data_IF_530314722631
#
_entry.id   IF_530314722631
#
_cell.length_a   1.000
_cell.length_b   1.000
_cell.length_c   1.000
_cell.angle_alpha   90.00
_cell.angle_beta   90.00
_cell.angle_gamma   90.00
#
_symmetry.space_group_name_H-M   'P 1'
#
loop_
_entity.id
_entity.type
_entity.pdbx_description
1 polymer ?
#
# COMPACT_ATOMS: atom_id res chain seq x y z
N UNK A 1 17.06 -20.12 0.66
CA UNK A 1 17.92 -18.72 0.54
C UNK A 1 19.49 -19.58 0.97
N UNK A 2 19.21 -19.50 2.45
CA UNK A 2 20.45 -20.10 3.31
C UNK A 2 21.00 -21.16 2.90
N UNK A 3 20.44 -22.28 2.82
CA UNK A 3 21.14 -23.13 2.23
C UNK A 3 21.89 -23.01 0.65
N UNK A 4 21.42 -21.93 -0.11
CA UNK A 4 22.01 -21.93 -1.48
C UNK A 4 23.69 -20.63 -0.98
N UNK A 5 23.29 -20.28 -0.18
CA UNK A 5 24.41 -19.22 0.61
C UNK A 5 25.87 -19.98 1.33
N UNK A 6 25.48 -21.13 1.77
CA UNK A 6 26.54 -22.38 2.69
C UNK A 6 27.34 -23.13 1.31
N UNK A 7 26.17 -22.86 -0.01
CA UNK A 7 26.69 -23.79 -0.82
C UNK A 7 28.18 -22.79 -1.64
N UNK A 8 28.16 -21.44 -1.57
CA UNK A 8 29.07 -20.39 -1.85
C UNK A 8 29.63 -20.08 -1.09
N UNK A 9 29.60 -20.23 0.28
CA UNK A 9 30.20 -19.11 1.59
C UNK A 9 30.49 -20.59 2.55
N UNK A 10 30.11 -21.73 2.48
CA UNK A 10 30.63 -22.67 3.70
C UNK A 10 29.37 -22.46 4.24
N UNK A 11 29.44 -24.35 4.78
CA UNK A 11 28.37 -24.31 5.65
C UNK A 11 28.48 -23.82 7.07
N UNK A 12 29.11 -24.06 7.63
CA UNK A 12 29.66 -23.55 8.72
C UNK A 12 29.83 -21.73 9.03
N UNK A 13 29.71 -20.74 7.74
CA UNK A 13 29.18 -19.49 8.33
C UNK A 13 27.92 -19.04 8.09
N UNK A 14 26.41 -19.96 8.43
CA UNK A 14 25.57 -19.70 8.39
C UNK A 14 24.86 -20.50 9.80
N UNK A 15 25.26 -21.70 10.37
CA UNK A 15 25.53 -22.26 11.22
C UNK A 15 24.55 -22.00 12.78
N UNK A 16 24.79 -20.32 12.53
CA UNK A 16 23.63 -20.33 13.39
C UNK A 16 22.92 -18.62 13.17
N UNK A 17 22.45 -18.86 12.08
CA UNK A 17 21.13 -18.26 11.31
C UNK A 17 20.11 -18.74 11.42
N UNK A 18 18.92 -18.25 11.96
CA UNK A 18 17.82 -18.25 12.06
C UNK A 18 16.85 -17.90 10.62
N UNK A 19 16.05 -18.71 10.40
CA UNK A 19 15.18 -18.22 9.10
C UNK A 19 13.54 -18.81 9.43
N UNK A 20 13.05 -17.69 8.93
CA UNK A 20 11.26 -17.90 8.91
C UNK A 20 11.02 -17.90 7.27
N UNK A 21 10.11 -18.62 6.79
CA UNK A 21 9.09 -18.31 5.82
C UNK A 21 8.00 -17.50 6.32
N UNK A 22 7.59 -16.10 5.67
CA UNK A 22 6.37 -15.75 6.03
C UNK A 22 5.54 -15.49 4.81
N UNK A 23 4.11 -16.45 4.56
CA UNK A 23 3.43 -16.75 3.66
C UNK A 23 2.18 -15.81 3.93
N UNK A 24 1.82 -14.44 3.69
CA UNK A 24 0.49 -14.08 3.54
C UNK A 24 0.22 -13.01 2.69
N UNK A 25 0.61 -13.41 1.76
CA UNK A 25 -0.09 -12.95 0.35
C UNK A 25 0.71 -11.63 0.41
N UNK A 26 0.20 -10.24 -0.59
CA UNK A 26 0.92 -8.77 -0.29
C UNK A 26 1.52 -8.54 0.93
N UNK A 27 1.33 -8.83 1.97
CA UNK A 27 1.51 -8.55 3.15
C UNK A 27 2.93 -8.87 3.95
N UNK A 28 3.60 -9.98 3.55
CA UNK A 28 4.33 -10.95 4.20
C UNK A 28 5.59 -10.05 4.33
N UNK A 29 5.76 -9.50 3.29
CA UNK A 29 6.93 -8.36 3.51
C UNK A 29 7.02 -7.40 4.59
N UNK A 30 5.89 -6.89 4.76
CA UNK A 30 5.84 -5.91 6.05
C UNK A 30 5.54 -6.64 7.20
N UNK A 31 5.10 -7.73 7.45
CA UNK A 31 5.04 -8.89 8.45
C UNK A 31 6.78 -8.86 8.95
N UNK A 32 7.57 -9.63 7.82
CA UNK A 32 8.79 -9.83 7.61
C UNK A 32 9.62 -8.72 8.37
N UNK A 33 9.30 -7.71 7.97
CA UNK A 33 10.21 -6.50 8.19
C UNK A 33 9.49 -5.84 9.56
N UNK A 34 8.67 -5.78 9.81
CA UNK A 34 7.95 -5.51 11.22
C UNK A 34 8.53 -6.96 12.27
N UNK A 35 8.78 -7.51 12.37
CA UNK A 35 9.21 -8.65 13.04
C UNK A 35 10.43 -8.89 13.44
N UNK A 36 11.34 -8.34 12.29
CA UNK A 36 12.86 -8.20 12.48
C UNK A 36 13.41 -6.91 12.91
N UNK A 37 12.39 -5.80 12.53
CA UNK A 37 12.94 -4.38 13.20
C UNK A 37 12.51 -5.03 14.76
N UNK A 38 11.91 -5.11 15.18
CA UNK A 38 11.37 -5.73 16.54
C UNK A 38 12.22 -6.42 17.26
N UNK A 39 12.57 -7.20 16.82
CA UNK A 39 14.05 -8.44 16.87
C UNK A 39 15.03 -7.73 17.33
N UNK A 40 15.54 -6.97 16.28
CA UNK A 40 16.59 -6.32 16.76
C UNK A 40 16.68 -4.49 17.66
N UNK A 41 15.27 -4.39 17.98
CA UNK A 41 14.78 -3.61 18.90
C UNK A 41 14.80 -4.18 19.87
N UNK A 42 14.89 -5.40 20.54
CA UNK A 42 14.96 -5.75 21.75
C UNK A 42 15.90 -6.33 22.37
N UNK A 43 17.11 -5.75 21.63
CA UNK A 43 18.66 -6.19 22.09
C UNK A 43 19.50 -7.51 21.93
N UNK A 44 18.77 -8.32 21.05
CA UNK A 44 19.53 -9.82 21.24
C UNK A 44 19.48 -9.20 19.47
N UNK A 45 20.10 -8.19 19.41
CA UNK A 45 21.04 -8.05 17.80
C UNK A 45 22.06 -7.63 17.89
N UNK A 46 23.19 -7.99 19.35
CA UNK A 46 24.31 -7.84 19.03
C UNK A 46 25.69 -7.82 17.98
N UNK A 47 25.83 -6.92 17.18
CA UNK A 47 26.44 -6.99 16.08
C UNK A 47 25.82 -8.09 15.08
N UNK A 48 24.10 -8.16 15.26
CA UNK A 48 23.83 -9.30 14.30
C UNK A 48 22.80 -8.23 13.47
N UNK A 49 22.60 -8.69 11.96
CA UNK A 49 21.73 -8.29 11.40
C UNK A 49 20.77 -9.33 10.31
N UNK A 50 19.56 -9.03 10.13
CA UNK A 50 18.11 -8.99 9.68
C UNK A 50 18.39 -8.74 8.41
N UNK A 51 18.04 -9.75 7.31
CA UNK A 51 18.02 -9.97 5.93
C UNK A 51 16.86 -9.87 5.79
N UNK A 52 15.54 -9.26 5.26
CA UNK A 52 14.37 -9.53 4.64
C UNK A 52 14.81 -9.62 2.77
N UNK A 53 14.39 -10.79 2.60
CA UNK A 53 14.09 -10.70 1.24
C UNK A 53 12.49 -10.91 0.92
N UNK A 54 12.36 -10.29 -0.29
CA UNK A 54 10.56 -10.70 -0.61
C UNK A 54 10.97 -11.02 -2.18
N UNK A 55 10.21 -11.84 -2.42
CA UNK A 55 10.59 -12.23 -3.66
C UNK A 55 9.22 -12.85 -4.48
N UNK A 56 8.43 -12.55 -5.59
CA UNK A 56 7.59 -13.24 -6.04
C UNK A 56 7.43 -13.33 -7.65
N UNK A 57 6.37 -13.94 -8.33
CA UNK A 57 6.17 -14.17 -9.50
C UNK A 57 4.43 -13.91 -9.60
N UNK A 58 4.02 -12.75 -9.98
CA UNK A 58 2.77 -12.60 -10.43
C UNK A 58 2.19 -13.57 -11.36
N UNK A 59 1.05 -14.43 -11.30
CA UNK A 59 1.18 -15.34 -12.46
C UNK A 59 -0.77 -15.17 -12.22
N UNK A 60 -0.96 -14.95 -13.55
CA UNK A 60 -2.85 -15.47 -13.94
C UNK A 60 -3.25 -16.09 -14.83
N UNK A 61 -3.94 -16.49 -15.11
CA UNK A 61 -4.67 -17.35 -16.08
C UNK A 61 -4.99 -16.23 -17.30
N UNK A 62 -4.52 -16.88 -18.72
CA UNK A 62 -4.28 -16.12 -19.78
C UNK A 62 -5.58 -15.56 -19.84
N UNK A 63 -5.70 -14.45 -20.39
CA UNK A 63 -7.31 -13.90 -20.85
C UNK A 63 -8.10 -13.41 -19.29
N UNK A 64 -7.76 -13.57 -18.75
CA UNK A 64 -7.89 -12.75 -17.61
C UNK A 64 -7.74 -11.66 -17.26
N UNK A 65 -8.07 -10.67 -16.43
CA UNK A 65 -8.20 -9.00 -16.58
C UNK A 65 -7.19 -8.69 -15.20
N UNK A 66 -6.24 -10.00 -15.18
CA UNK A 66 -5.06 -9.55 -13.89
C UNK A 66 -3.97 -10.09 -14.85
N UNK A 67 -3.79 -10.82 -16.02
CA UNK A 67 -2.79 -10.91 -16.71
C UNK A 67 -2.19 -9.63 -17.08
N UNK A 68 -2.22 -8.74 -17.41
CA UNK A 68 -1.86 -7.12 -17.78
C UNK A 68 -0.92 -6.72 -16.90
N UNK A 69 -1.61 -7.27 -15.92
CA UNK A 69 -0.49 -6.76 -14.33
C UNK A 69 0.35 -7.44 -13.57
N UNK A 70 0.70 -8.62 -14.63
CA UNK A 70 2.05 -9.60 -14.31
C UNK A 70 3.10 -8.95 -13.89
N UNK A 71 4.17 -9.42 -12.66
CA UNK A 71 5.21 -8.95 -12.56
C UNK A 71 6.20 -9.84 -11.89
N UNK A 72 7.71 -9.85 -12.29
CA UNK A 72 8.32 -10.67 -10.94
C UNK A 72 9.34 -10.13 -10.83
N UNK A 73 10.05 -10.79 -9.49
CA UNK A 73 11.30 -9.54 -9.23
C UNK A 73 11.24 -9.88 -7.58
N UNK A 74 12.45 -9.76 -7.27
CA UNK A 74 12.97 -10.01 -5.71
C UNK A 74 14.15 -8.57 -4.99
N UNK A 75 13.89 -7.81 -3.94
CA UNK A 75 14.15 -7.14 -3.44
C UNK A 75 14.70 -7.96 -2.02
N UNK A 76 15.51 -7.41 -1.50
CA UNK A 76 16.60 -7.80 -0.43
C UNK A 76 16.98 -7.02 0.60
N UNK A 77 16.28 -6.55 1.79
CA UNK A 77 16.56 -5.31 2.68
C UNK A 77 16.97 -5.97 4.25
N UNK A 78 18.18 -5.72 4.11
CA UNK A 78 19.70 -5.45 5.28
C UNK A 78 19.19 -4.47 6.10
N UNK A 79 18.74 -5.26 7.69
CA UNK A 79 18.38 -4.21 8.85
C UNK A 79 19.17 -4.67 9.72
N UNK A 80 19.50 -3.02 10.50
CA UNK A 80 20.22 -3.23 11.14
C UNK A 80 20.10 -2.32 12.32
N UNK A 81 20.97 -2.07 13.32
CA UNK A 81 20.70 -1.32 14.58
C UNK A 81 21.34 0.44 14.22
N UNK A 82 21.88 0.70 12.90
CA UNK A 82 22.59 1.65 12.50
C UNK A 82 22.49 2.28 11.11
N UNK A 83 20.79 2.45 11.05
CA UNK A 83 20.62 2.48 9.72
C UNK A 83 20.85 3.57 8.38
N UNK A 84 21.05 3.46 7.61
CA UNK A 84 22.05 4.02 6.52
C UNK A 84 21.53 5.04 5.80
N UNK A 85 20.17 4.23 5.13
CA UNK A 85 19.30 4.34 3.94
C UNK A 85 17.62 4.87 4.24
N UNK A 86 17.23 4.00 5.22
CA UNK A 86 15.82 4.31 6.23
C UNK A 86 15.74 3.79 7.29
N UNK A 87 15.34 5.02 8.38
CA UNK A 87 14.83 4.27 9.54
C UNK A 87 13.72 4.08 9.53
N UNK A 88 13.11 2.75 10.03
CA UNK A 88 11.98 2.18 10.06
C UNK A 88 11.45 2.43 11.53
N UNK A 89 10.61 3.45 11.92
CA UNK A 89 10.03 3.83 12.91
C UNK A 89 8.77 3.11 13.19
N UNK A 90 8.68 1.81 14.31
CA UNK A 90 7.37 1.28 14.70
C UNK A 90 6.77 1.93 15.01
N UNK A 91 6.89 3.07 16.05
CA UNK A 91 6.00 3.33 16.95
C UNK A 91 4.53 3.60 16.99
N UNK A 92 4.46 4.12 15.92
CA UNK A 92 3.21 4.65 15.01
C UNK A 92 2.77 3.31 14.07
N UNK A 93 2.14 2.06 13.95
CA UNK A 93 1.80 2.02 13.18
C UNK A 93 0.16 0.97 13.11
N UNK A 94 -0.42 1.26 12.23
CA UNK A 94 -1.89 0.79 12.37
C UNK A 94 -2.28 -0.62 10.97
N UNK A 95 -3.28 -1.24 11.28
CA UNK A 95 -3.76 -2.13 10.84
C UNK A 95 -5.57 -2.14 10.04
N UNK A 96 -5.57 -2.38 8.96
CA UNK A 96 -7.00 -2.60 8.83
C UNK A 96 -7.48 -3.94 8.24
N UNK A 97 -8.06 -5.21 8.80
CA UNK A 97 -8.23 -5.87 8.53
C UNK A 97 -9.83 -6.02 8.04
N UNK A 98 -10.21 -7.00 6.99
CA UNK A 98 -11.51 -7.67 6.84
C UNK A 98 -11.48 -9.07 6.37
N UNK A 99 -12.65 -9.67 6.84
CA UNK A 99 -12.89 -11.32 5.97
C UNK A 99 -13.28 -10.79 5.11
N UNK A 100 -12.44 -11.34 3.67
CA UNK A 100 -13.10 -10.86 2.41
C UNK A 100 -12.26 -11.78 1.61
N UNK A 101 -12.92 -12.28 0.64
CA UNK A 101 -12.83 -13.07 -0.35
C UNK A 101 -12.53 -12.32 -2.03
N UNK A 102 -12.39 -11.97 -2.12
CA UNK A 102 -11.51 -10.59 -3.04
C UNK A 102 -10.66 -10.93 -4.11
N UNK A 103 -9.55 -11.83 -3.02
CA UNK A 103 -8.93 -12.13 -3.89
C UNK A 103 -7.89 -13.00 -3.44
N UNK A 104 -7.87 -14.68 -4.00
CA UNK A 104 -7.11 -16.05 -3.19
C UNK A 104 -7.00 -16.44 -3.96
N UNK A 105 -6.39 -17.58 -3.59
CA UNK A 105 -5.99 -19.04 -4.66
C UNK A 105 -6.67 -20.14 -3.99
N UNK A 106 -7.77 -20.45 -4.87
CA UNK A 106 -8.07 -22.14 -4.60
C UNK A 106 -6.74 -23.25 -3.75
N UNK A 107 -7.75 -24.26 -3.50
CA UNK A 107 -6.99 -25.27 -3.39
C UNK A 107 -6.41 -26.05 -4.74
N UNK A 108 -5.31 -26.41 -4.92
CA UNK A 108 -4.98 -27.17 -5.90
C UNK A 108 -4.48 -26.12 -7.12
N UNK A 109 -5.22 -24.87 -7.40
CA UNK A 109 -4.69 -23.64 -8.41
C UNK A 109 -3.71 -23.25 -8.00
N UNK A 110 -2.66 -23.32 -8.93
CA UNK A 110 -1.47 -22.24 -9.47
C UNK A 110 -1.82 -20.71 -9.68
N UNK A 111 -2.72 -20.04 -10.06
CA UNK A 111 -3.19 -19.23 -10.68
C UNK A 111 -4.36 -18.07 -9.36
N UNK A 112 -4.10 -17.26 -9.18
CA UNK A 112 -5.51 -16.87 -7.92
C UNK A 112 -6.97 -16.22 -9.08
N UNK A 113 -8.19 -16.43 -8.06
CA UNK A 113 -8.70 -15.58 -8.53
C UNK A 113 -9.56 -14.12 -7.66
N UNK A 114 -9.64 -13.22 -8.70
CA UNK A 114 -9.48 -11.99 -8.28
C UNK A 114 -11.13 -11.36 -8.97
N UNK A 115 -11.41 -10.84 -7.98
CA UNK A 115 -13.09 -10.09 -8.24
C UNK A 115 -12.94 -8.78 -8.17
N UNK A 116 -12.23 -8.26 -9.37
CA UNK A 116 -11.50 -6.96 -9.57
C UNK A 116 -12.09 -5.70 -8.90
N UNK A 117 -13.54 -5.22 -9.59
CA UNK A 117 -14.07 -4.15 -9.03
C UNK A 117 -14.20 -4.29 -7.28
N UNK A 118 -14.35 -5.31 -6.88
CA UNK A 118 -14.89 -5.83 -5.75
C UNK A 118 -13.63 -5.34 -4.61
N UNK A 119 -12.14 -5.87 -4.90
CA UNK A 119 -11.25 -5.69 -4.59
C UNK A 119 -10.19 -4.35 -5.14
N UNK A 120 -10.94 -3.73 -5.87
CA UNK A 120 -10.44 -2.31 -6.17
C UNK A 120 -10.95 -1.50 -4.85
N UNK A 121 -12.27 -1.51 -4.90
CA UNK A 121 -12.97 -0.65 -3.89
C UNK A 121 -12.85 -1.12 -2.27
N UNK A 122 -12.84 -2.54 -1.90
CA UNK A 122 -11.95 -2.90 -0.64
C UNK A 122 -11.15 -2.29 -0.16
N UNK A 123 -9.76 -2.47 -1.66
CA UNK A 123 -8.68 -1.56 -1.45
C UNK A 123 -7.88 -0.23 -0.52
N UNK A 124 -9.16 0.57 -1.43
CA UNK A 124 -9.41 1.92 -1.09
C UNK A 124 -10.18 2.46 0.05
N UNK A 125 -11.16 1.38 0.65
CA UNK A 125 -11.47 1.84 1.66
C UNK A 125 -10.89 1.05 2.99
N UNK A 126 -10.16 -0.19 2.67
CA UNK A 126 -9.18 -0.42 4.00
C UNK A 126 -7.86 0.18 3.90
N UNK A 127 -7.00 1.19 3.01
CA UNK A 127 -5.87 2.22 3.02
C UNK A 127 -6.94 3.15 3.87
N UNK A 128 -7.88 3.48 3.54
CA UNK A 128 -8.60 4.66 4.44
C UNK A 128 -8.82 4.58 5.58
N UNK A 129 -8.98 3.16 5.98
CA UNK A 129 -9.51 3.16 7.72
C UNK A 129 -7.81 2.42 8.31
N UNK A 130 -6.90 2.49 7.21
CA UNK A 130 -5.41 2.57 7.99
C UNK A 130 -5.31 3.44 8.42
N UNK A 131 -5.14 4.52 7.47
CA UNK A 131 -4.83 5.80 7.35
C UNK A 131 -5.60 6.75 8.57
N UNK A 132 -6.70 6.53 8.83
CA UNK A 132 -7.56 7.08 9.67
C UNK A 132 -6.94 6.75 11.27
N UNK A 133 -6.61 5.55 11.48
CA UNK A 133 -6.11 4.87 12.39
C UNK A 133 -5.08 5.57 12.72
N UNK A 134 -3.92 5.18 11.97
CA UNK A 134 -2.54 5.85 12.00
C UNK A 134 -2.84 7.63 12.33
N UNK A 135 -3.78 7.99 11.43
CA UNK A 135 -3.68 10.06 12.04
C UNK A 135 -4.26 9.80 13.59
N UNK A 136 -5.28 8.84 13.79
CA UNK A 136 -5.45 8.92 14.97
C UNK A 136 -4.68 8.53 16.72
N UNK A 137 -3.69 7.20 16.03
CA UNK A 137 -2.15 7.14 17.09
C UNK A 137 -1.36 7.87 16.78
N UNK A 138 -1.06 8.57 15.40
CA UNK A 138 0.18 9.94 15.26
C UNK A 138 -0.87 11.15 16.26
N UNK A 139 -1.38 11.72 17.02
CA UNK A 139 -2.05 12.67 17.17
C UNK A 139 -1.97 11.97 18.86
N UNK A 140 -2.49 10.95 18.92
CA UNK A 140 -2.23 10.60 20.60
C UNK A 140 -1.01 10.32 21.33
N UNK A 141 -0.17 9.92 20.54
CA UNK A 141 1.31 9.67 20.68
C UNK A 141 2.02 11.18 20.89
N UNK A 142 1.54 12.17 20.47
CA UNK A 142 2.10 13.56 20.06
C UNK A 142 3.02 13.68 18.54
N UNK A 143 2.97 12.72 18.15
CA UNK A 143 3.92 12.73 16.51
C UNK A 143 3.23 13.02 15.93
N UNK A 144 2.32 13.88 15.92
CA UNK A 144 1.91 15.01 14.67
C UNK A 144 0.80 15.91 15.32
N UNK A 145 0.78 17.38 15.07
CA UNK A 145 -0.16 18.37 15.77
C UNK A 145 -0.59 18.59 14.42
N UNK A 146 -1.78 18.66 13.84
CA UNK A 146 -2.85 19.24 12.37
C UNK A 146 -3.40 20.43 13.17
N UNK A 147 -3.20 21.35 12.28
CA UNK A 147 -3.78 23.00 12.51
C UNK A 147 -5.02 22.46 11.92
N UNK A 148 -5.90 23.54 12.02
CA UNK A 148 -7.51 23.27 11.67
C UNK A 148 -7.61 23.27 9.78
N UNK A 149 -6.41 23.57 9.10
CA UNK A 149 -6.58 23.50 7.49
C UNK A 149 -5.77 22.43 7.07
N UNK A 150 -5.17 21.66 7.88
CA UNK A 150 -4.23 20.65 7.81
C UNK A 150 -4.88 19.00 7.74
N UNK A 151 -4.77 18.27 6.91
CA UNK A 151 -4.62 17.08 7.44
C UNK A 151 -3.60 16.02 7.24
N UNK A 152 -3.51 14.91 7.55
CA UNK A 152 -2.33 13.91 7.83
C UNK A 152 -1.63 14.07 6.25
N UNK A 153 -2.13 14.07 5.27
CA UNK A 153 -1.54 13.92 4.27
C UNK A 153 -0.71 15.06 3.88
N UNK A 154 -0.90 16.50 4.57
CA UNK A 154 0.03 17.84 4.37
C UNK A 154 1.39 17.14 5.35
N UNK A 155 1.40 16.05 5.96
CA UNK A 155 2.42 15.97 7.47
C UNK A 155 3.08 14.92 6.19
N UNK A 156 3.14 14.24 4.80
CA UNK A 156 3.87 12.94 4.85
C UNK A 156 4.79 13.68 3.27
N UNK A 157 5.60 13.24 3.30
CA UNK A 157 6.78 13.93 2.57
C UNK A 157 6.47 12.84 0.96
N UNK A 158 6.18 11.52 1.51
CA UNK A 158 6.08 10.41 0.43
C UNK A 158 5.08 9.59 0.44
N UNK A 159 4.66 8.99 0.00
CA UNK A 159 3.42 7.65 -0.14
C UNK A 159 3.98 6.81 -1.24
N UNK A 160 4.52 5.31 -0.34
CA UNK A 160 4.67 4.49 -1.28
C UNK A 160 3.39 2.97 -0.53
N UNK A 161 3.30 2.80 -2.24
CA UNK A 161 1.96 2.19 -1.54
C UNK A 161 1.93 0.63 -2.39
N UNK A 162 1.41 -0.46 -1.65
CA UNK A 162 1.20 -1.85 -2.06
C UNK A 162 0.23 -1.44 -3.74
N UNK A 163 0.94 -1.99 -4.42
CA UNK A 163 0.68 -1.39 -6.14
C UNK A 163 0.21 -2.95 -6.96
N UNK A 164 -0.86 -3.04 -6.97
CA UNK A 164 -1.27 -4.34 -7.65
C UNK A 164 -1.67 -4.08 -9.71
N UNK A 165 -1.72 -3.03 -9.53
CA UNK A 165 -1.34 -2.31 -10.74
C UNK A 165 -0.73 -0.42 -10.47
N UNK A 166 -0.54 0.37 -11.32
CA UNK A 166 0.34 1.07 -11.34
C UNK A 166 -0.57 2.36 -11.22
N UNK A 167 -1.61 2.18 -11.69
CA UNK A 167 -2.94 3.03 -11.53
C UNK A 167 -3.74 2.81 -9.88
N UNK A 168 -3.75 1.91 -9.24
CA UNK A 168 -3.93 1.95 -8.15
C UNK A 168 -3.48 2.82 -6.87
N UNK A 169 -2.54 3.18 -6.56
CA UNK A 169 -1.98 4.10 -6.25
C UNK A 169 -2.78 5.67 -6.65
N UNK A 170 -2.39 6.00 -7.44
CA UNK A 170 -3.97 7.42 -8.53
C UNK A 170 -4.77 6.41 -7.88
N UNK A 171 -5.68 6.03 -8.01
CA UNK A 171 -6.58 6.40 -7.40
C UNK A 171 -7.27 6.09 -6.15
N UNK A 172 -5.94 5.40 -5.27
CA UNK A 172 -6.10 5.30 -3.72
C UNK A 172 -5.69 6.81 -2.95
N UNK A 173 -4.82 7.48 -3.66
CA UNK A 173 -4.55 8.80 -3.31
C UNK A 173 -5.85 9.88 -3.36
N UNK A 174 -6.24 10.03 -4.39
CA UNK A 174 -7.84 10.41 -4.97
C UNK A 174 -8.59 10.29 -4.22
N UNK A 175 -8.73 9.08 -3.52
CA UNK A 175 -9.64 8.39 -2.60
C UNK A 175 -9.61 8.90 -1.25
N UNK A 176 -8.32 9.26 -0.87
CA UNK A 176 -7.55 9.42 0.47
C UNK A 176 -7.37 11.52 0.71
N UNK A 177 -7.36 11.88 -0.41
CA UNK A 177 -7.38 13.44 -0.75
C UNK A 177 -8.82 13.66 -0.44
N UNK A 178 -9.76 13.25 -1.33
CA UNK A 178 -10.94 13.53 -1.22
C UNK A 178 -12.13 13.37 0.34
N UNK A 179 -11.17 12.10 1.30
CA UNK A 179 -11.61 12.03 2.64
C UNK A 179 -11.52 12.52 3.46
N UNK A 180 -9.90 13.38 3.58
CA UNK A 180 -9.25 14.19 4.27
C UNK A 180 -9.65 15.65 3.91
N UNK A 181 -10.45 16.19 2.69
CA UNK A 181 -9.98 17.59 2.32
C UNK A 181 -11.72 18.04 2.49
N UNK A 182 -12.75 16.94 2.33
CA UNK A 182 -14.09 17.26 2.75
C UNK A 182 -14.42 18.05 3.57
N UNK A 183 -13.78 18.64 4.38
CA UNK A 183 -13.98 19.31 5.47
C UNK A 183 -13.09 20.62 5.87
N UNK A 184 -12.08 20.91 4.63
CA UNK A 184 -11.35 22.09 4.52
C UNK A 184 -12.23 23.14 3.37
N UNK A 185 -11.48 24.24 4.00
CA UNK A 185 -11.74 25.21 2.73
C UNK A 185 -11.70 24.87 1.58
N UNK A 186 -9.96 24.43 0.81
CA UNK A 186 -9.70 23.98 -0.10
C UNK A 186 -10.66 22.87 -1.11
N UNK A 187 -11.82 22.11 -0.16
CA UNK A 187 -12.65 21.54 -0.82
C UNK A 187 -13.76 22.17 -1.39
N UNK A 188 -14.49 23.52 -0.51
CA UNK A 188 -15.33 24.42 -1.49
C UNK A 188 -14.81 24.77 -2.63
N UNK A 189 -13.36 25.12 -2.84
CA UNK A 189 -12.70 25.98 -4.06
C UNK A 189 -12.41 24.31 -5.12
N UNK A 190 -12.55 23.59 -4.82
CA UNK A 190 -12.38 22.16 -5.72
C UNK A 190 -13.61 22.05 -6.22
N UNK A 191 -14.61 21.74 -5.63
CA UNK A 191 -15.89 21.77 -5.75
C UNK A 191 -16.22 22.71 -6.65
N UNK A 192 -16.30 24.18 -6.57
CA UNK A 192 -16.93 25.09 -7.21
C UNK A 192 -15.69 25.21 -8.53
N UNK A 193 -14.71 24.90 -8.64
CA UNK A 193 -13.83 24.54 -9.93
C UNK A 193 -14.09 23.30 -10.87
N UNK A 194 -14.66 22.18 -10.79
CA UNK A 194 -15.00 20.93 -11.21
C UNK A 194 -16.78 21.02 -11.35
N UNK A 195 -17.36 21.97 -11.14
CA UNK A 195 -18.75 22.63 -11.30
C UNK A 195 -19.74 21.03 -11.28
N UNK A 196 -19.19 20.36 -9.73
CA UNK A 196 -19.94 19.27 -9.40
C UNK A 196 -19.56 18.67 -8.21
N UNK A 197 -20.52 18.36 -7.10
CA UNK A 197 -20.78 17.78 -6.11
C UNK A 197 -20.51 16.14 -5.77
N UNK A 198 -19.71 15.88 -4.89
CA UNK A 198 -19.36 15.12 -5.38
C UNK A 198 -20.37 13.69 -4.86
N UNK A 199 -20.55 12.82 -5.33
CA UNK A 199 -21.65 11.60 -5.82
C UNK A 199 -21.55 10.72 -4.20
N UNK A 200 -23.08 10.83 -3.20
CA UNK A 200 -23.20 10.02 -2.41
C UNK A 200 -24.04 9.04 -2.91
N UNK A 201 -23.53 7.35 -2.09
CA UNK A 201 -24.38 6.10 -2.79
C UNK A 201 -25.61 6.12 -1.94
N UNK A 202 -26.50 5.65 -2.64
CA UNK A 202 -28.12 5.66 -2.60
C UNK A 202 -27.72 4.90 -1.08
N UNK A 203 -27.07 3.96 -0.35
CA UNK A 203 -26.64 3.26 1.18
C UNK A 203 -25.21 3.93 1.04
N UNK A 204 -24.77 4.96 1.87
CA UNK A 204 -23.81 5.11 2.22
C UNK A 204 -23.22 3.80 3.14
N UNK A 205 -24.07 3.25 4.14
CA UNK A 205 -23.94 2.67 5.05
C UNK A 205 -23.41 1.22 4.75
N UNK A 206 -24.26 0.85 3.17
CA UNK A 206 -24.33 -0.65 3.03
C UNK A 206 -23.17 -0.88 2.62
N UNK A 207 -23.15 -2.61 2.16
CA UNK A 207 -21.71 -3.54 1.48
C UNK A 207 -20.98 -2.97 0.23
N UNK A 208 -20.30 -3.49 0.39
CA UNK A 208 -19.04 -3.34 -0.95
C UNK A 208 -20.38 -3.75 -2.49
N UNK A 209 -20.94 -4.40 -2.25
CA UNK A 209 -22.02 -5.48 -2.93
C UNK A 209 -23.23 -4.21 -3.82
N UNK A 210 -23.43 -3.53 -2.55
CA UNK A 210 -24.48 -2.62 -2.55
C UNK A 210 -24.10 -1.20 -3.58
N UNK A 211 -23.15 -0.81 -2.90
CA UNK A 211 -22.17 0.61 -3.58
C UNK A 211 -21.87 -0.18 -4.84
N UNK A 212 -21.52 -0.77 -5.16
CA UNK A 212 -21.26 -1.93 -6.56
C UNK A 212 -21.97 -2.26 -8.00
N UNK A 213 -23.32 -2.11 -7.47
CA UNK A 213 -24.63 -2.47 -7.99
C UNK A 213 -25.12 -1.53 -7.74
N UNK A 214 -25.02 0.14 -7.19
CA UNK A 214 -25.49 1.57 -7.28
C UNK A 214 -24.87 1.36 -8.91
N UNK A 215 -25.03 1.56 -9.90
CA UNK A 215 -24.39 1.98 -11.36
C UNK A 215 -24.81 3.56 -11.68
N UNK A 216 -25.63 4.05 -10.98
CA UNK A 216 -25.62 5.52 -10.88
C UNK A 216 -24.82 6.36 -10.25
N UNK A 217 -24.46 5.94 -8.93
CA UNK A 217 -23.56 6.31 -8.31
C UNK A 217 -22.30 6.01 -8.50
N UNK A 218 -21.62 4.50 -8.85
CA UNK A 218 -20.65 4.34 -9.58
C UNK A 218 -20.08 5.20 -10.86
N UNK A 219 -21.30 5.82 -12.37
CA UNK A 219 -20.80 6.36 -12.96
C UNK A 219 -20.49 7.56 -12.87
N UNK A 220 -20.97 8.57 -11.33
CA UNK A 220 -21.35 10.08 -11.41
C UNK A 220 -19.86 9.56 -9.96
N UNK A 221 -19.50 8.74 -9.68
CA UNK A 221 -18.01 8.78 -8.87
C UNK A 221 -16.92 8.64 -10.19
N UNK A 222 -16.99 7.43 -10.87
CA UNK A 222 -16.39 7.79 -12.31
C UNK A 222 -16.01 9.41 -12.85
N UNK A 223 -16.96 9.87 -12.78
CA UNK A 223 -16.86 11.17 -13.69
C UNK A 223 -16.38 12.18 -12.53
N UNK A 224 -16.76 12.35 -11.44
CA UNK A 224 -16.10 13.32 -10.37
C UNK A 224 -15.00 12.69 -10.19
N UNK A 225 -14.47 11.59 -10.15
CA UNK A 225 -12.87 11.27 -9.58
C UNK A 225 -11.76 11.85 -10.95
N UNK A 226 -12.53 11.71 -11.80
CA UNK A 226 -12.04 12.35 -13.28
C UNK A 226 -11.60 13.62 -13.10
N UNK A 227 -12.95 14.09 -13.06
CA UNK A 227 -12.70 15.99 -12.80
C UNK A 227 -11.75 15.99 -11.65
N UNK A 228 -11.53 15.52 -10.76
CA UNK A 228 -11.14 16.23 -9.27
C UNK A 228 -9.46 15.59 -9.86
N UNK A 229 -9.00 14.50 -10.25
CA UNK A 229 -7.41 14.25 -10.57
C UNK A 229 -7.02 14.87 -11.60
N UNK A 230 -7.90 15.81 -12.01
CA UNK A 230 -7.01 17.33 -13.10
C UNK A 230 -7.23 18.42 -12.59
N UNK A 231 -7.49 18.46 -11.03
CA UNK A 231 -7.03 20.02 -10.47
C UNK A 231 -6.09 20.12 -9.94
N UNK A 232 -5.54 21.06 -10.11
CA UNK A 232 -4.19 21.65 -9.63
C UNK A 232 -4.04 21.44 -8.62
N UNK A 233 -4.83 21.15 -7.44
CA UNK A 233 -4.53 20.80 -6.12
C UNK A 233 -3.84 19.47 -5.65
N UNK A 234 -4.95 18.59 -6.50
CA UNK A 234 -4.74 17.17 -6.49
C UNK A 234 -3.38 16.91 -7.19
N UNK A 235 -3.45 17.66 -8.58
CA UNK A 235 -1.96 17.42 -8.86
C UNK A 235 -0.85 17.63 -8.43
N UNK A 236 -0.45 18.74 -7.69
CA UNK A 236 0.37 18.82 -6.61
C UNK A 236 0.61 18.10 -5.91
N UNK A 237 -0.61 17.70 -4.80
CA UNK A 237 -0.31 16.43 -4.43
C UNK A 237 0.25 15.18 -4.72
N UNK A 238 -0.32 14.81 -6.22
CA UNK A 238 0.18 13.35 -6.99
C UNK A 238 1.73 13.37 -6.77
N UNK A 239 1.85 14.84 -7.44
CA UNK A 239 3.68 14.68 -8.14
C UNK A 239 4.52 15.06 -6.98
N UNK A 240 3.96 15.83 -5.76
CA UNK A 240 4.90 15.64 -4.74
C UNK A 240 5.34 14.65 -3.79
N UNK A 241 3.81 13.62 -3.68
CA UNK A 241 4.06 12.77 -2.83
C UNK A 241 3.78 11.16 -3.54
N UNK A 242 3.82 10.70 -4.39
CA UNK A 242 3.15 9.43 -4.63
C UNK A 242 4.35 9.16 -6.37
N UNK A 243 3.72 10.28 -7.12
CA UNK A 243 3.73 10.11 -8.74
C UNK A 243 5.75 9.64 -8.76
N UNK A 244 6.87 9.70 -7.85
CA UNK A 244 7.98 8.60 -7.94
C UNK A 244 7.80 7.50 -7.58
N UNK A 245 7.32 6.98 -6.55
CA UNK A 245 6.73 6.32 -6.20
C UNK A 245 6.09 4.69 -7.12
N UNK A 246 5.69 4.89 -8.16
CA UNK A 246 4.73 4.40 -9.33
C UNK A 246 5.93 4.00 -10.42
N UNK A 247 7.10 4.45 -10.42
CA UNK A 247 7.75 4.59 -11.33
C UNK A 247 8.15 3.18 -11.51
N UNK A 248 9.15 2.39 -11.26
CA UNK A 248 9.26 1.27 -11.21
C UNK A 248 8.44 0.19 -11.57
N UNK A 249 7.04 0.09 -10.42
CA UNK A 249 5.67 -0.81 -10.88
C UNK A 249 5.32 -0.59 -12.18
N UNK A 250 5.09 0.80 -12.64
CA UNK A 250 4.89 0.75 -14.17
C UNK A 250 5.43 0.28 -15.34
N UNK A 251 7.22 -0.24 -15.02
CA UNK A 251 7.73 -0.59 -16.00
C UNK A 251 8.05 -2.18 -15.73
N UNK A 252 7.31 -2.77 -14.60
CA UNK A 252 7.96 -3.82 -13.94
C UNK A 252 6.69 -4.54 -13.63
N UNK A 253 5.46 -4.09 -13.34
CA UNK A 253 4.11 -4.73 -12.87
C UNK A 253 4.21 -5.21 -11.52
N UNK A 254 3.49 -6.39 -11.21
CA UNK A 254 2.65 -6.88 -9.74
C UNK A 254 3.68 -7.47 -9.03
N UNK A 255 4.59 -7.87 -8.32
CA UNK A 255 5.56 -8.25 -7.54
C UNK A 255 4.98 -8.96 -5.87
N UNK A 256 3.34 -8.55 -5.82
CA UNK A 256 2.71 -9.31 -5.03
C UNK A 256 3.66 -8.54 -3.57
N UNK A 257 4.01 -8.81 -2.69
CA UNK A 257 5.01 -8.39 -1.53
C UNK A 257 5.94 -7.34 -1.73
N UNK A 258 6.44 -8.19 -2.75
CA UNK A 258 7.81 -7.24 -3.20
C UNK A 258 7.68 -5.37 -3.82
N UNK A 259 6.38 -5.24 -4.30
CA UNK A 259 5.45 -4.32 -5.11
C UNK A 259 5.62 -2.93 -4.19
N UNK A 260 5.61 -3.10 -2.70
CA UNK A 260 5.42 -1.98 -2.02
C UNK A 260 7.36 -1.56 -1.87
N UNK A 261 8.04 -1.91 -1.45
CA UNK A 261 9.28 -1.70 -1.31
C UNK A 261 10.09 -1.36 -2.76
N UNK A 262 9.89 -2.00 -3.86
CA UNK A 262 9.98 -1.47 -5.46
C UNK A 262 9.66 0.45 -5.14
N UNK A 263 9.09 0.83 -4.64
CA UNK A 263 8.67 1.65 -4.71
C UNK A 263 9.84 2.87 -4.03
N UNK A 264 10.00 2.60 -2.88
CA UNK A 264 11.17 3.12 -2.22
C UNK A 264 12.39 3.22 -3.20
N UNK A 265 13.00 2.32 -4.22
CA UNK A 265 13.93 2.55 -4.92
C UNK A 265 13.58 3.98 -6.13
N UNK A 266 12.39 3.85 -6.65
CA UNK A 266 11.95 5.14 -7.56
C UNK A 266 11.65 6.61 -6.62
N UNK A 267 11.36 6.64 -5.72
CA UNK A 267 11.17 7.92 -4.82
C UNK A 267 12.26 8.27 -4.15
#
# INVERSE_FOLDING_TARGET
VIGMLEQVYGEETFGHCGGIECKFACVSGSYALYDNTNWIRAGESEDKHALVVVSDIAKYDLGSSGEVTQGAGAIAMLLNDKPRLLEFDPKVTSTSIKNEYDFYRPFGKETPIVHGQYSNLLYLIQVKNALSDYKRKAKNTGMIKLNEDETILDHIDYLNMHLPYSNMGKKALAYLARHEWRTLPRWNKIIKEIEMEEPIPKDPRGTIESVLADAEFMAKDHQFTKLFTNTPEYLELYESKLASSLIASKMIGNLYTASLYLGFRSS
#
